data_IF_598278385280
#
_entry.id   IF_598278385280
#
_cell.length_a   1.000
_cell.length_b   1.000
_cell.length_c   1.000
_cell.angle_alpha   90.00
_cell.angle_beta   90.00
_cell.angle_gamma   90.00
#
_symmetry.space_group_name_H-M   'P 1'
#
loop_
_entity.id
_entity.type
_entity.pdbx_description
1 polymer ?
#
# COMPACT_ATOMS: atom_id res chain seq x y z
N UNK A 1 -6.38 -9.54 -18.62
CA UNK A 1 -5.28 -8.76 -19.06
C UNK A 1 -4.65 -9.60 -19.62
N UNK A 2 -3.53 -10.76 -18.65
CA UNK A 2 -2.61 -10.99 -19.44
C UNK A 2 -2.96 -12.04 -20.39
N UNK A 3 -3.98 -13.27 -20.73
CA UNK A 3 -4.46 -13.87 -21.00
C UNK A 3 -5.22 -13.08 -22.47
N UNK A 4 -5.30 -11.58 -22.19
CA UNK A 4 -5.02 -10.85 -23.14
C UNK A 4 -4.31 -10.35 -24.47
N UNK A 5 -2.97 -10.55 -23.56
CA UNK A 5 -2.03 -10.51 -24.40
C UNK A 5 -1.13 -9.16 -23.47
N UNK A 6 -1.79 -8.54 -22.68
CA UNK A 6 -1.08 -7.71 -22.13
C UNK A 6 0.22 -8.13 -21.36
N UNK A 7 1.23 -7.39 -20.82
CA UNK A 7 2.47 -7.57 -19.66
C UNK A 7 2.02 -7.64 -18.65
N UNK A 8 2.25 -8.41 -17.69
CA UNK A 8 2.45 -8.44 -16.36
C UNK A 8 2.11 -6.80 -15.48
N UNK A 9 3.18 -6.02 -15.84
CA UNK A 9 3.31 -4.69 -15.59
C UNK A 9 1.92 -3.70 -15.97
N UNK A 10 1.75 -3.83 -17.47
CA UNK A 10 0.97 -2.96 -17.99
C UNK A 10 -0.74 -3.72 -17.46
N UNK A 11 -1.06 -4.72 -17.26
CA UNK A 11 -2.11 -5.45 -16.74
C UNK A 11 -2.19 -4.94 -15.33
N UNK A 12 -1.23 -4.60 -13.97
CA UNK A 12 -1.10 -3.98 -13.37
C UNK A 12 -1.39 -2.95 -12.99
N UNK A 13 -0.76 -1.78 -13.66
CA UNK A 13 -0.93 -0.37 -14.01
C UNK A 13 -1.95 0.06 -14.42
N UNK A 14 -2.74 -0.92 -15.57
CA UNK A 14 -3.89 -0.47 -15.90
C UNK A 14 -5.38 -0.75 -15.06
N UNK A 15 -5.12 -1.52 -13.79
CA UNK A 15 -5.86 -2.00 -13.44
C UNK A 15 -5.81 -0.78 -11.84
N UNK A 16 -4.65 -0.48 -11.67
CA UNK A 16 -4.39 0.62 -10.80
C UNK A 16 -4.94 2.18 -11.41
N UNK A 17 -4.43 1.88 -12.41
CA UNK A 17 -5.22 3.53 -13.19
C UNK A 17 -6.53 3.79 -12.90
N UNK A 18 -7.47 2.59 -13.58
CA UNK A 18 -9.00 2.67 -13.47
C UNK A 18 -9.15 2.93 -12.37
N UNK A 19 -8.78 1.65 -11.31
CA UNK A 19 -9.31 1.87 -9.97
C UNK A 19 -9.28 3.63 -9.50
N UNK A 20 -8.22 4.51 -9.26
CA UNK A 20 -7.99 5.61 -9.49
C UNK A 20 -9.04 6.25 -9.96
N UNK A 21 -9.21 6.50 -11.51
CA UNK A 21 -10.34 6.99 -12.22
C UNK A 21 -11.54 6.98 -11.24
N UNK A 22 -12.12 5.81 -11.01
CA UNK A 22 -13.41 5.18 -10.59
C UNK A 22 -13.81 5.93 -8.84
N UNK A 23 -12.42 5.67 -8.15
CA UNK A 23 -12.36 6.23 -7.19
C UNK A 23 -12.91 7.53 -7.18
N UNK A 24 -12.33 8.43 -8.22
CA UNK A 24 -12.04 9.90 -7.77
C UNK A 24 -13.99 10.58 -8.44
N UNK A 25 -14.28 9.01 -9.72
CA UNK A 25 -15.72 9.45 -10.06
C UNK A 25 -16.72 9.31 -8.69
N UNK A 26 -16.38 8.02 -8.03
CA UNK A 26 -17.37 8.12 -6.79
C UNK A 26 -17.26 9.01 -5.28
N UNK A 27 -16.08 9.49 -5.68
CA UNK A 27 -16.33 10.61 -4.58
C UNK A 27 -16.87 11.63 -5.23
N UNK A 28 -16.81 12.15 -6.52
CA UNK A 28 -17.75 13.37 -6.66
C UNK A 28 -18.84 13.00 -7.15
N UNK A 29 -19.26 11.58 -6.83
CA UNK A 29 -20.70 10.89 -7.01
C UNK A 29 -21.52 11.03 -5.40
N UNK A 30 -20.53 10.48 -4.44
CA UNK A 30 -21.28 10.49 -3.20
C UNK A 30 -21.41 11.83 -2.76
N UNK A 31 -20.72 12.95 -3.15
CA UNK A 31 -20.56 14.31 -2.78
C UNK A 31 -21.86 14.79 -3.29
N UNK A 32 -21.96 14.85 -4.51
CA UNK A 32 -23.05 15.05 -5.19
C UNK A 32 -24.70 14.66 -4.72
N UNK A 33 -24.29 13.73 -4.61
CA UNK A 33 -26.08 12.44 -4.47
C UNK A 33 -26.33 12.19 -2.80
N UNK A 34 -25.27 11.78 -2.47
CA UNK A 34 -25.25 11.31 -0.74
C UNK A 34 -25.46 12.78 -0.32
N UNK A 35 -24.04 13.49 -0.28
CA UNK A 35 -24.15 14.73 0.64
C UNK A 35 -24.76 16.50 0.33
N UNK A 36 -25.90 16.12 -1.24
CA UNK A 36 -26.00 17.68 -1.68
C UNK A 36 -25.03 18.35 -1.81
N UNK A 37 -24.11 18.06 -1.70
CA UNK A 37 -22.81 19.36 -2.13
C UNK A 37 -22.99 20.11 -3.13
N UNK A 38 -22.54 21.19 -3.29
CA UNK A 38 -22.39 21.70 -4.52
C UNK A 38 -21.32 21.35 -5.62
N UNK A 39 -21.73 22.04 -7.02
CA UNK A 39 -20.54 21.63 -7.78
C UNK A 39 -18.93 21.58 -7.66
N UNK A 40 -18.36 22.66 -7.04
CA UNK A 40 -17.61 23.27 -6.98
C UNK A 40 -16.91 21.92 -5.65
N UNK A 41 -17.81 22.22 -4.25
CA UNK A 41 -16.44 21.35 -3.51
C UNK A 41 -16.94 19.75 -3.98
N UNK A 42 -17.39 18.96 -4.73
CA UNK A 42 -17.40 17.90 -5.04
C UNK A 42 -16.26 18.29 -6.01
N UNK A 43 -16.39 19.14 -7.27
CA UNK A 43 -14.97 18.65 -8.12
C UNK A 43 -13.74 19.08 -7.10
N UNK A 44 -13.51 19.69 -6.33
CA UNK A 44 -12.03 19.65 -5.71
C UNK A 44 -11.81 19.05 -4.95
N UNK A 45 -13.07 18.05 -4.31
CA UNK A 45 -12.78 16.75 -3.80
C UNK A 45 -11.56 15.56 -4.41
N UNK A 46 -12.82 15.91 -5.50
CA UNK A 46 -12.39 14.45 -7.29
C UNK A 46 -10.73 15.29 -7.82
N UNK A 47 -10.78 16.10 -7.75
CA UNK A 47 -9.63 16.81 -8.51
C UNK A 47 -8.56 16.91 -7.40
N UNK A 48 -8.37 16.45 -6.05
CA UNK A 48 -7.40 16.18 -5.07
C UNK A 48 -6.96 14.65 -4.97
N UNK A 49 -7.78 13.91 -5.28
CA UNK A 49 -7.24 12.94 -5.76
C UNK A 49 -6.67 12.50 -6.49
N UNK A 50 -7.45 13.14 -7.66
CA UNK A 50 -6.69 13.39 -8.83
C UNK A 50 -5.22 13.61 -9.59
N UNK A 51 -4.80 14.48 -8.36
CA UNK A 51 -3.44 14.99 -8.51
C UNK A 51 -2.71 14.65 -7.52
N UNK A 52 -3.10 13.56 -6.57
CA UNK A 52 -2.51 13.24 -5.36
C UNK A 52 -1.49 11.85 -5.59
N UNK A 53 -1.10 11.18 -4.61
CA UNK A 53 -0.34 9.86 -4.70
C UNK A 53 -0.66 8.66 -5.72
N UNK A 54 -1.95 8.52 -5.15
CA UNK A 54 -2.50 7.76 -6.72
C UNK A 54 -1.70 6.83 -7.49
N UNK A 55 -1.20 8.01 -8.81
CA UNK A 55 -0.41 7.55 -9.95
C UNK A 55 0.74 6.94 -9.54
N UNK A 56 1.51 7.53 -8.18
CA UNK A 56 2.94 7.46 -7.92
C UNK A 56 2.83 5.75 -7.63
N UNK A 57 1.74 5.17 -6.81
CA UNK A 57 1.52 4.19 -6.25
C UNK A 57 1.43 3.10 -7.65
N UNK A 58 0.29 3.43 -8.93
CA UNK A 58 0.61 2.65 -9.96
C UNK A 58 1.75 2.87 -10.50
N UNK A 59 2.41 3.86 -10.40
CA UNK A 59 3.68 3.81 -11.13
C UNK A 59 5.04 2.76 -11.04
N UNK A 60 4.62 2.72 -9.08
CA UNK A 60 5.46 1.71 -8.87
C UNK A 60 4.68 0.33 -8.02
N UNK A 61 3.66 0.08 -9.21
CA UNK A 61 3.10 -1.30 -8.97
C UNK A 61 2.38 -1.67 -7.96
N UNK A 62 1.93 -0.79 -7.20
CA UNK A 62 1.41 -0.74 -6.35
C UNK A 62 -0.28 -0.73 -6.38
N UNK A 63 -0.58 -2.07 -5.70
CA UNK A 63 -2.63 -2.35 -5.95
C UNK A 63 -2.93 -1.13 -4.63
N UNK A 64 -2.43 -0.26 -4.71
CA UNK A 64 -2.96 1.02 -3.54
C UNK A 64 -4.54 1.31 -3.93
N UNK A 65 -4.42 1.81 -5.19
CA UNK A 65 -5.40 2.65 -5.62
C UNK A 65 -6.46 1.53 -6.00
N UNK A 66 -6.83 0.42 -6.20
CA UNK A 66 -7.26 -0.57 -6.12
C UNK A 66 -8.04 -0.95 -4.95
N UNK A 67 -7.11 -1.08 -4.22
CA UNK A 67 -7.55 -0.89 -2.18
C UNK A 67 -8.82 0.60 -2.05
N UNK A 68 -8.05 1.26 -2.68
CA UNK A 68 -8.94 2.84 -1.78
C UNK A 68 -10.33 2.67 -3.01
N UNK A 69 -10.18 2.01 -3.96
CA UNK A 69 -11.40 1.88 -4.80
C UNK A 69 -12.69 1.09 -4.08
N UNK A 70 -12.04 -0.22 -3.72
CA UNK A 70 -12.84 -0.96 -2.48
C UNK A 70 -13.35 -0.50 -1.13
N UNK A 71 -12.22 0.20 -0.47
CA UNK A 71 -12.47 0.91 0.75
C UNK A 71 -13.99 2.26 0.25
N UNK A 72 -13.52 2.95 -0.82
CA UNK A 72 -14.69 3.87 -1.50
C UNK A 72 -15.78 3.89 -1.54
N UNK A 73 -15.79 2.54 -2.23
CA UNK A 73 -17.07 1.31 -2.59
C UNK A 73 -18.15 1.20 -1.21
N UNK A 74 -16.98 0.66 -0.17
CA UNK A 74 -17.62 0.07 0.91
C UNK A 74 -18.33 1.67 2.05
N UNK A 75 -17.40 2.63 2.15
CA UNK A 75 -17.94 3.79 2.15
C UNK A 75 -18.75 4.36 1.71
N UNK A 76 -19.00 4.24 0.10
CA UNK A 76 -19.98 5.15 -0.12
C UNK A 76 -21.44 4.05 -0.20
N UNK A 77 -21.43 3.07 0.35
CA UNK A 77 -22.55 1.80 0.87
C UNK A 77 -23.06 2.13 2.09
N UNK A 78 -21.69 2.72 2.95
CA UNK A 78 -22.08 2.14 4.17
C UNK A 78 -22.80 4.23 4.40
N UNK A 79 -22.65 5.15 3.91
CA UNK A 79 -22.57 6.38 3.64
C UNK A 79 -24.33 6.45 3.06
N UNK A 80 -24.77 5.35 2.14
CA UNK A 80 -26.09 5.35 1.57
C UNK A 80 -27.36 4.59 2.75
N UNK A 81 -26.75 3.78 3.47
CA UNK A 81 -27.17 3.04 4.59
C UNK A 81 -26.87 3.80 5.68
N UNK A 82 -26.50 4.87 5.78
CA UNK A 82 -26.64 6.24 7.02
C UNK A 82 -27.68 6.83 6.92
N UNK A 83 -28.26 7.37 5.42
CA UNK A 83 -29.46 7.96 5.06
C UNK A 83 -30.80 7.24 4.65
N UNK A 84 -30.80 5.94 4.64
CA UNK A 84 -32.24 5.27 4.41
C UNK A 84 -32.99 5.04 5.80
N UNK A 85 -34.47 5.69 6.03
CA UNK A 85 -34.76 5.10 7.00
C UNK A 85 -35.29 3.90 7.29
N UNK A 86 -35.18 2.94 6.06
CA UNK A 86 -35.75 1.65 6.15
C UNK A 86 -34.87 1.07 5.19
N UNK A 87 -32.88 0.45 6.03
CA UNK A 87 -32.49 -0.01 5.18
C UNK A 87 -33.24 -1.12 4.20
N UNK A 88 -32.79 -0.90 2.65
CA UNK A 88 -33.29 -2.25 2.47
C UNK A 88 -31.68 -3.74 2.35
N UNK A 89 -32.50 -5.02 2.33
CA UNK A 89 -31.81 -5.78 2.51
C UNK A 89 -30.45 -6.22 1.32
N UNK A 90 -31.23 -5.25 0.12
CA UNK A 90 -29.76 -5.69 -1.03
C UNK A 90 -28.86 -4.93 -0.58
N UNK A 91 -28.93 -3.70 -0.03
CA UNK A 91 -28.04 -2.43 0.09
C UNK A 91 -27.35 -3.04 1.29
N UNK A 92 -27.41 -3.57 2.40
CA UNK A 92 -27.21 -4.24 3.27
C UNK A 92 -26.15 -4.82 2.97
N UNK A 93 -27.02 -6.09 1.78
CA UNK A 93 -25.83 -7.22 1.31
C UNK A 93 -24.82 -6.42 0.44
N UNK A 94 -25.09 -5.54 -0.81
CA UNK A 94 -23.84 -5.03 -1.01
C UNK A 94 -22.63 -4.53 -0.35
N UNK A 95 -23.07 -3.66 0.40
CA UNK A 95 -22.14 -3.38 1.76
C UNK A 95 -21.56 -4.51 2.56
N UNK A 96 -21.89 -5.39 2.60
CA UNK A 96 -21.32 -6.86 3.31
C UNK A 96 -20.43 -6.87 2.52
N UNK A 97 -20.88 -7.60 1.33
CA UNK A 97 -20.01 -7.77 0.03
C UNK A 97 -18.81 -7.00 -0.43
N UNK A 98 -19.28 -5.45 -0.47
CA UNK A 98 -18.18 -4.54 -0.52
C UNK A 98 -17.07 -4.49 0.07
N UNK A 99 -17.41 -4.88 1.55
CA UNK A 99 -16.87 -4.90 2.61
C UNK A 99 -15.18 -6.25 2.99
N UNK A 100 -15.65 -7.19 2.40
CA UNK A 100 -15.52 -8.76 1.57
C UNK A 100 -14.39 -8.58 0.94
N UNK A 101 -14.57 -7.87 -0.47
CA UNK A 101 -14.15 -7.38 -0.92
C UNK A 101 -12.71 -6.22 -0.67
N UNK A 102 -13.15 -5.44 0.26
CA UNK A 102 -11.71 -5.02 0.50
C UNK A 102 -10.97 -5.46 1.48
N UNK A 103 -11.85 -6.68 2.61
CA UNK A 103 -10.93 -7.66 3.48
C UNK A 103 -10.08 -8.94 2.18
N UNK A 104 -10.23 -9.24 1.44
CA UNK A 104 -9.88 -9.72 0.07
C UNK A 104 -8.42 -9.03 -0.68
N UNK A 105 -9.08 -8.07 -0.93
CA UNK A 105 -8.03 -7.20 -1.70
C UNK A 105 -6.37 -6.90 -0.63
N UNK A 106 -6.96 -6.65 0.81
CA UNK A 106 -6.04 -6.35 1.69
C UNK A 106 -6.49 -7.00 2.90
N UNK A 107 -5.99 -7.96 3.76
CA UNK A 107 -6.42 -8.13 4.85
C UNK A 107 -7.00 -7.18 5.99
N UNK A 108 -6.11 -6.59 6.08
CA UNK A 108 -6.63 -5.09 6.91
C UNK A 108 -8.13 -4.02 6.64
N UNK A 109 -8.35 -4.75 5.27
CA UNK A 109 -9.51 -4.40 4.68
C UNK A 109 -10.74 -4.76 5.52
N UNK A 110 -10.92 -5.69 6.29
CA UNK A 110 -11.69 -6.41 7.32
C UNK A 110 -11.65 -5.56 8.38
N UNK A 111 -10.64 -4.97 8.86
CA UNK A 111 -10.74 -4.19 10.10
C UNK A 111 -11.24 -2.56 9.49
N UNK A 112 -10.82 -2.12 8.34
CA UNK A 112 -11.63 -0.48 7.50
C UNK A 112 -12.80 -1.03 7.39
N UNK A 113 -13.52 -2.03 6.71
CA UNK A 113 -14.74 -2.39 6.84
C UNK A 113 -15.91 -2.76 8.16
N UNK A 114 -15.26 -3.47 9.19
CA UNK A 114 -15.62 -3.48 10.95
C UNK A 114 -15.96 -1.90 11.33
N UNK A 115 -14.61 -1.16 11.17
CA UNK A 115 -14.97 0.64 11.26
C UNK A 115 -16.07 1.07 10.85
N UNK A 116 -15.99 0.87 9.51
CA UNK A 116 -17.46 1.36 8.60
C UNK A 116 -18.32 1.22 9.40
N UNK A 117 -18.52 -0.48 9.69
CA UNK A 117 -20.18 -0.81 10.13
C UNK A 117 -20.06 -0.27 11.07
N UNK A 118 -19.58 0.23 12.18
CA UNK A 118 -19.30 0.44 13.52
C UNK A 118 -20.22 2.20 13.50
N UNK A 119 -19.36 2.81 12.58
CA UNK A 119 -19.54 4.35 12.13
C UNK A 119 -20.94 4.14 11.43
N UNK A 120 -21.64 2.90 10.90
CA UNK A 120 -23.30 3.02 10.55
C UNK A 120 -23.93 2.66 11.70
N UNK A 121 -23.53 1.61 11.99
CA UNK A 121 -24.61 1.29 13.51
C UNK A 121 -25.05 2.72 14.46
N UNK A 122 -23.76 3.22 14.96
CA UNK A 122 -24.13 4.54 15.78
C UNK A 122 -24.30 5.44 14.94
N UNK A 123 -24.51 5.94 13.60
CA UNK A 123 -25.24 6.82 13.44
C UNK A 123 -26.62 6.69 13.34
N UNK A 124 -26.88 5.54 12.88
CA UNK A 124 -28.34 5.30 12.83
C UNK A 124 -29.27 4.99 14.25
N UNK A 125 -28.17 4.36 15.11
CA UNK A 125 -28.66 4.32 16.91
C UNK A 125 -28.65 5.72 16.96
N UNK A 126 -28.18 6.76 16.86
CA UNK A 126 -27.92 7.82 17.38
C UNK A 126 -29.06 9.38 17.15
N UNK A 127 -29.87 8.96 15.89
CA UNK A 127 -30.80 9.87 15.17
C UNK A 127 -31.84 10.15 16.13
N UNK A 128 -32.18 8.76 16.47
CA UNK A 128 -33.82 8.58 17.36
C UNK A 128 -33.17 9.09 18.65
N UNK A 129 -33.17 10.16 19.34
CA UNK A 129 -32.16 10.51 20.85
C UNK A 129 -33.32 9.93 21.75
N UNK A 130 -34.65 10.43 21.49
CA UNK A 130 -35.41 10.44 22.47
C UNK A 130 -36.36 9.22 23.58
N UNK A 131 -35.91 8.23 22.11
CA UNK A 131 -36.80 6.77 22.48
C UNK A 131 -35.84 5.50 23.59
N UNK A 132 -36.49 4.42 24.15
CA UNK A 132 -35.47 3.14 24.79
C UNK A 132 -34.32 2.85 23.70
N UNK A 133 -33.15 2.30 24.52
CA UNK A 133 -32.49 1.88 23.56
C UNK A 133 -33.17 0.37 22.66
N UNK A 134 -33.64 -0.28 23.18
CA UNK A 134 -34.35 -1.33 22.19
C UNK A 134 -35.20 -1.22 21.32
N UNK A 135 -36.47 0.20 21.32
CA UNK A 135 -37.21 1.01 20.41
C UNK A 135 -36.11 1.03 19.36
N UNK A 136 -34.81 1.94 19.59
CA UNK A 136 -33.94 2.79 18.79
C UNK A 136 -33.27 1.72 17.70
N UNK A 137 -33.00 0.37 18.64
CA UNK A 137 -32.41 -0.87 17.90
C UNK A 137 -33.29 -1.15 16.64
N UNK A 138 -34.43 -1.38 16.85
CA UNK A 138 -35.67 -2.38 16.02
C UNK A 138 -35.83 -1.48 14.85
N UNK A 139 -36.59 0.38 15.35
CA UNK A 139 -36.54 0.97 14.01
C UNK A 139 -35.37 1.53 13.46
N UNK A 140 -34.42 1.78 13.67
CA UNK A 140 -33.44 2.27 13.00
C UNK A 140 -32.52 0.50 12.19
N UNK A 141 -33.20 -0.35 12.00
CA UNK A 141 -32.84 -1.17 11.23
C UNK A 141 -31.14 -2.06 11.37
N UNK A 142 -30.52 -1.61 12.39
CA UNK A 142 -29.52 -1.95 12.45
C UNK A 142 -29.45 -3.62 12.61
N UNK A 143 -30.30 -4.26 13.05
CA UNK A 143 -30.05 -5.28 13.62
C UNK A 143 -30.08 -6.26 11.96
N UNK A 144 -30.39 -6.26 10.93
CA UNK A 144 -30.61 -6.90 9.54
C UNK A 144 -29.04 -6.49 8.82
N UNK A 145 -28.17 -5.28 9.12
CA UNK A 145 -27.27 -4.86 8.78
C UNK A 145 -26.23 -5.88 9.59
N UNK A 146 -26.41 -5.96 10.29
CA UNK A 146 -25.40 -6.49 11.28
C UNK A 146 -25.05 -7.78 10.92
N UNK A 147 -26.78 -8.63 11.22
CA UNK A 147 -26.63 -9.66 10.74
C UNK A 147 -25.98 -10.01 9.24
N UNK A 148 -26.37 -9.11 7.97
CA UNK A 148 -26.51 -9.83 6.86
C UNK A 148 -24.44 -9.57 6.57
N UNK A 149 -24.05 -8.71 7.39
CA UNK A 149 -22.32 -8.66 7.66
C UNK A 149 -22.42 -9.47 7.74
N UNK A 150 -22.22 -10.34 8.87
CA UNK A 150 -21.85 -11.07 9.68
C UNK A 150 -21.81 -12.39 9.27
N UNK A 151 -22.78 -12.77 8.39
CA UNK A 151 -23.35 -13.95 8.15
C UNK A 151 -22.56 -13.86 6.26
N UNK A 152 -22.28 -12.72 5.63
CA UNK A 152 -21.30 -12.74 4.56
C UNK A 152 -19.75 -12.86 4.90
N UNK A 153 -19.62 -12.19 6.18
CA UNK A 153 -18.14 -12.56 6.52
C UNK A 153 -17.81 -14.08 7.22
N UNK A 154 -18.81 -14.20 7.84
CA UNK A 154 -18.49 -15.69 8.80
C UNK A 154 -18.79 -16.97 7.41
N UNK A 155 -19.62 -17.12 6.70
CA UNK A 155 -19.63 -17.41 5.37
C UNK A 155 -18.74 -17.58 4.51
N UNK A 156 -18.51 -16.64 3.78
CA UNK A 156 -17.62 -16.39 2.44
C UNK A 156 -16.46 -16.20 2.79
N UNK A 157 -16.29 -15.18 3.79
CA UNK A 157 -15.25 -14.81 4.41
C UNK A 157 -14.40 -16.42 5.04
N UNK A 158 -15.32 -16.83 5.75
CA UNK A 158 -14.58 -17.74 7.20
C UNK A 158 -13.81 -18.83 6.01
N UNK A 159 -14.81 -19.33 5.08
CA UNK A 159 -14.91 -20.27 4.02
C UNK A 159 -13.68 -20.15 3.31
N UNK A 160 -13.06 -18.76 3.01
CA UNK A 160 -11.83 -18.36 2.11
C UNK A 160 -11.19 -18.29 3.41
N UNK A 161 -11.07 -17.44 4.67
CA UNK A 161 -9.97 -18.37 5.48
C UNK A 161 -9.33 -19.23 5.96
N UNK A 162 -10.87 -20.47 6.13
CA UNK A 162 -10.36 -22.08 6.18
C UNK A 162 -9.55 -22.60 4.96
N UNK A 163 -9.96 -21.95 3.96
CA UNK A 163 -9.33 -22.39 2.46
C UNK A 163 -7.89 -22.13 2.85
N UNK A 164 -7.46 -21.01 2.88
CA UNK A 164 -6.12 -20.48 2.89
C UNK A 164 -5.21 -21.09 3.96
N UNK A 165 -5.82 -21.28 5.01
CA UNK A 165 -5.23 -22.01 6.11
C UNK A 165 -5.22 -23.01 6.02
N UNK A 166 -6.09 -24.33 5.39
CA UNK A 166 -5.43 -25.07 4.85
C UNK A 166 -4.35 -25.24 3.72
N UNK A 167 -4.38 -23.95 2.82
CA UNK A 167 -3.20 -24.15 1.73
C UNK A 167 -1.79 -24.36 2.38
N UNK A 168 -1.64 -22.83 3.53
CA UNK A 168 -0.34 -22.60 3.96
C UNK A 168 -0.24 -22.86 4.85
N UNK A 169 -0.88 -23.75 5.72
CA UNK A 169 -1.15 -24.57 7.11
C UNK A 169 -0.55 -23.47 8.56
N UNK A 170 -1.27 -22.40 8.08
CA UNK A 170 -0.57 -21.46 9.03
C UNK A 170 -1.95 -20.16 8.47
N UNK A 171 -2.89 -19.66 9.80
CA UNK A 171 -3.77 -18.83 10.40
C UNK A 171 -3.25 -17.46 9.58
N UNK A 172 -2.21 -17.13 9.53
CA UNK A 172 -1.98 -15.66 8.94
C UNK A 172 -0.72 -16.07 7.86
N UNK A 173 -0.08 -15.05 6.96
CA UNK A 173 0.67 -14.74 6.18
C UNK A 173 1.75 -15.19 6.50
N UNK A 174 2.70 -15.03 5.84
CA UNK A 174 4.24 -15.01 6.44
C UNK A 174 4.63 -13.81 6.87
N UNK A 175 4.58 -12.79 6.23
CA UNK A 175 4.30 -11.42 6.34
C UNK A 175 4.13 -10.65 8.13
N UNK A 176 3.00 -11.76 8.54
CA UNK A 176 2.79 -10.98 9.70
C UNK A 176 3.75 -11.36 11.07
N UNK A 177 4.31 -13.34 10.33
CA UNK A 177 5.00 -13.69 11.27
C UNK A 177 6.30 -12.85 11.47
N UNK A 178 6.84 -12.73 10.16
CA UNK A 178 8.27 -12.23 9.69
C UNK A 178 8.42 -10.74 10.13
N UNK A 179 7.12 -9.48 10.10
CA UNK A 179 7.26 -8.62 10.89
C UNK A 179 6.92 -7.87 11.46
N UNK A 180 6.04 -8.81 12.22
CA UNK A 180 5.57 -8.54 13.71
C UNK A 180 6.02 -8.32 14.63
N UNK A 181 6.15 -6.79 14.89
CA UNK A 181 7.04 -6.79 16.29
C UNK A 181 6.65 -7.02 17.98
N UNK A 182 5.71 -8.16 17.28
CA UNK A 182 4.87 -8.56 18.90
C UNK A 182 4.38 -7.74 19.71
N UNK A 183 3.80 -6.65 19.15
CA UNK A 183 3.04 -5.43 20.47
C UNK A 183 2.70 -4.59 19.48
N UNK A 184 2.44 -3.76 20.36
CA UNK A 184 2.00 -2.11 19.72
C UNK A 184 3.44 -1.38 19.65
N UNK A 185 3.71 -0.65 18.66
CA UNK A 185 4.80 0.50 18.50
C UNK A 185 4.13 2.04 18.37
N UNK A 186 4.40 2.64 19.31
CA UNK A 186 4.20 4.18 19.63
C UNK A 186 4.99 4.78 18.64
N UNK A 187 5.90 4.22 17.91
CA UNK A 187 6.60 5.00 16.36
C UNK A 187 5.68 4.68 15.15
N UNK A 188 5.45 3.21 14.75
CA UNK A 188 4.50 3.33 13.75
C UNK A 188 3.36 4.06 13.90
N UNK A 189 2.36 3.84 15.39
CA UNK A 189 1.46 4.42 14.88
C UNK A 189 1.94 5.78 15.13
N UNK A 190 2.76 6.81 15.85
CA UNK A 190 2.64 8.18 14.92
C UNK A 190 3.03 8.71 13.64
N UNK A 191 3.88 8.07 12.88
CA UNK A 191 4.24 7.84 11.78
C UNK A 191 2.73 7.28 10.66
N UNK A 192 2.07 6.76 11.29
CA UNK A 192 0.86 6.25 10.47
C UNK A 192 -0.53 7.22 10.65
N UNK A 193 -0.37 7.90 11.73
CA UNK A 193 -1.01 9.64 12.28
C UNK A 193 -0.16 10.80 11.69
N UNK A 194 0.63 10.63 11.09
CA UNK A 194 1.06 11.53 10.51
C UNK A 194 0.76 11.90 9.33
N UNK A 195 1.26 10.63 8.56
CA UNK A 195 0.71 10.20 7.09
C UNK A 195 -0.43 10.35 6.52
N UNK A 196 -1.91 9.67 7.69
CA UNK A 196 -2.96 9.80 7.70
C UNK A 196 -3.47 11.39 7.53
N UNK A 197 -2.46 12.09 8.15
CA UNK A 197 -2.74 13.98 8.46
C UNK A 197 -2.06 14.20 7.23
N UNK A 198 -1.10 14.28 6.94
CA UNK A 198 -0.70 15.02 5.28
C UNK A 198 -0.98 14.47 4.46
N UNK A 199 -2.25 13.29 4.21
CA UNK A 199 -2.65 12.71 3.33
C UNK A 199 -3.85 13.45 2.84
N UNK A 200 -4.64 13.91 4.11
CA UNK A 200 -5.70 14.14 4.50
C UNK A 200 -6.01 16.09 4.96
N UNK A 201 -4.39 16.63 4.99
CA UNK A 201 -4.47 17.99 5.38
C UNK A 201 -5.23 19.23 4.93
N UNK A 202 -5.38 18.81 3.57
CA UNK A 202 -6.56 19.96 2.88
C UNK A 202 -8.15 19.86 3.68
N UNK A 203 -8.28 19.04 4.06
CA UNK A 203 -9.72 18.71 4.69
C UNK A 203 -10.14 18.33 6.29
N UNK A 204 -8.91 18.50 6.39
CA UNK A 204 -8.44 18.32 8.64
C UNK A 204 -9.35 19.42 8.75
N UNK A 205 -9.04 21.18 8.03
CA UNK A 205 -9.73 22.10 8.56
C UNK A 205 -11.61 21.66 9.02
N UNK A 206 -11.90 21.15 8.25
CA UNK A 206 -13.49 21.06 7.58
C UNK A 206 -13.47 19.78 8.95
N UNK A 207 -12.88 18.81 9.14
CA UNK A 207 -13.56 18.02 10.52
C UNK A 207 -13.03 19.14 12.29
N UNK A 208 -12.39 19.77 12.01
CA UNK A 208 -11.47 20.82 12.99
C UNK A 208 -13.53 21.62 13.47
N UNK A 209 -13.92 22.25 11.76
CA UNK A 209 -15.24 22.90 12.42
C UNK A 209 -16.48 22.39 12.32
N UNK A 210 -16.21 20.91 12.18
CA UNK A 210 -17.32 19.92 12.49
C UNK A 210 -18.03 20.02 13.99
N UNK A 211 -16.61 20.39 15.00
CA UNK A 211 -16.86 20.85 16.12
C UNK A 211 -17.54 21.81 16.71
N UNK A 212 -17.90 22.97 16.01
CA UNK A 212 -18.99 23.75 16.02
C UNK A 212 -20.58 23.66 16.80
N UNK A 213 -21.22 22.74 16.33
CA UNK A 213 -22.14 22.44 16.81
C UNK A 213 -22.71 20.86 17.56
N UNK A 214 -23.15 20.32 18.21
CA UNK A 214 -23.87 19.11 18.70
C UNK A 214 -24.20 18.47 17.78
N UNK A 215 -24.91 18.46 16.67
CA UNK A 215 -25.31 17.94 15.37
C UNK A 215 -23.84 18.01 14.97
N UNK A 216 -23.66 18.36 14.00
CA UNK A 216 -22.28 18.68 13.25
C UNK A 216 -20.76 17.43 13.66
N UNK A 217 -20.87 17.90 15.73
CA UNK A 217 -19.70 17.19 16.49
C UNK A 217 -20.05 15.87 16.11
N UNK A 218 -20.92 15.26 16.46
CA UNK A 218 -21.75 13.68 16.38
C UNK A 218 -21.07 13.25 15.37
N UNK A 219 -21.43 13.94 14.39
CA UNK A 219 -21.37 13.65 12.33
C UNK A 219 -19.97 13.24 12.33
N UNK A 220 -18.85 14.48 12.61
CA UNK A 220 -17.50 14.36 12.66
C UNK A 220 -16.95 13.52 13.51
N UNK A 221 -17.36 12.92 14.80
CA UNK A 221 -16.59 11.80 15.40
C UNK A 221 -17.15 10.71 14.66
N UNK A 222 -18.25 10.13 14.35
CA UNK A 222 -18.73 8.89 13.55
C UNK A 222 -17.91 9.07 12.50
N UNK A 223 -17.60 9.90 11.54
CA UNK A 223 -16.82 9.85 10.51
C UNK A 223 -14.99 10.07 10.45
N UNK A 224 -14.81 10.00 12.04
CA UNK A 224 -13.67 9.91 12.14
C UNK A 224 -13.69 8.76 12.41
N UNK A 225 -14.34 7.52 13.15
CA UNK A 225 -13.84 6.02 13.48
C UNK A 225 -13.26 5.61 12.00
N UNK A 226 -13.47 5.56 10.98
CA UNK A 226 -13.02 4.59 10.21
C UNK A 226 -11.80 5.50 9.71
N UNK A 227 -11.85 6.47 9.81
CA UNK A 227 -10.46 7.38 9.65
C UNK A 227 -9.64 7.39 10.23
N UNK A 228 -9.56 7.39 11.68
CA UNK A 228 -8.36 7.61 12.60
C UNK A 228 -8.50 6.40 12.99
N UNK A 229 -9.57 5.54 12.93
CA UNK A 229 -9.31 3.82 13.97
C UNK A 229 -8.83 2.79 12.64
N UNK A 230 -8.80 3.21 11.32
CA UNK A 230 -8.25 2.42 10.23
C UNK A 230 -6.27 2.72 10.14
N UNK A 231 -6.01 3.87 10.34
CA UNK A 231 -4.85 4.47 10.56
C UNK A 231 -4.31 4.01 12.07
N UNK A 232 -4.99 4.04 12.95
CA UNK A 232 -4.72 3.53 14.38
C UNK A 232 -4.42 2.05 14.29
N UNK A 233 -4.80 1.41 13.51
CA UNK A 233 -4.27 -0.01 13.66
C UNK A 233 -3.08 -0.51 12.74
N UNK A 234 -2.67 -0.03 12.78
CA UNK A 234 -0.80 0.33 11.99
C UNK A 234 0.18 0.73 12.91
N UNK A 235 -0.58 0.94 14.08
CA UNK A 235 0.25 0.78 15.82
C UNK A 235 0.80 -0.74 15.82
N UNK A 236 0.03 -1.47 15.45
CA UNK A 236 0.47 -3.44 15.21
C UNK A 236 1.06 -3.83 14.56
N UNK A 237 1.41 -3.22 12.93
CA UNK A 237 2.33 -3.53 11.98
C UNK A 237 3.23 -2.92 11.81
N UNK A 238 4.03 -3.40 11.43
CA UNK A 238 5.67 -3.10 11.25
C UNK A 238 5.62 -1.72 10.25
N UNK A 239 5.89 -0.98 9.85
CA UNK A 239 6.09 0.22 8.46
C UNK A 239 6.96 0.03 7.36
N UNK A 240 7.35 -1.10 7.55
CA UNK A 240 8.49 -1.79 6.36
C UNK A 240 7.61 -1.71 5.07
N UNK A 241 7.78 -1.68 4.32
CA UNK A 241 7.41 -1.27 2.93
C UNK A 241 5.97 -0.13 3.09
N UNK A 242 5.88 0.82 3.69
CA UNK A 242 4.96 1.51 3.62
C UNK A 242 5.30 2.88 2.46
N UNK A 243 5.48 2.62 1.88
CA UNK A 243 6.13 3.45 0.36
C UNK A 243 5.23 4.64 0.33
N UNK A 244 5.47 5.82 0.30
CA UNK A 244 4.83 6.85 0.20
C UNK A 244 3.34 6.71 0.82
N UNK A 245 3.23 6.21 2.02
CA UNK A 245 2.07 6.55 3.11
C UNK A 245 1.41 5.34 2.29
N UNK A 246 1.10 4.38 1.90
CA UNK A 246 0.40 3.66 0.80
C UNK A 246 -0.45 2.54 1.72
N UNK A 247 0.01 2.54 3.04
CA UNK A 247 -1.10 1.93 3.73
C UNK A 247 -2.02 2.84 4.49
N UNK A 248 -1.60 4.16 4.70
CA UNK A 248 -3.33 5.31 5.32
C UNK A 248 -3.96 6.32 3.78
N UNK A 249 -3.59 5.33 2.58
CA UNK A 249 -4.10 6.24 1.08
C UNK A 249 -5.56 5.64 1.29
N UNK A 250 -5.85 4.76 1.78
CA UNK A 250 -7.23 4.46 1.62
C UNK A 250 -8.26 5.28 2.78
N UNK A 251 -7.98 6.00 3.79
CA UNK A 251 -8.48 6.97 4.74
C UNK A 251 -8.71 7.87 3.46
N UNK A 252 -7.88 8.46 2.75
CA UNK A 252 -7.69 10.04 1.67
C UNK A 252 -9.51 9.92 1.02
N UNK A 253 -10.13 8.96 0.47
CA UNK A 253 -11.41 8.76 -0.30
C UNK A 253 -12.31 9.19 0.81
N UNK A 254 -12.14 7.98 1.89
CA UNK A 254 -12.99 8.50 3.01
C UNK A 254 -13.20 9.95 3.70
N UNK A 255 -11.66 10.62 3.24
CA UNK A 255 -12.16 12.04 4.29
C UNK A 255 -12.78 13.02 3.19
N UNK A 256 -12.12 12.74 2.08
CA UNK A 256 -12.81 13.80 0.42
C UNK A 256 -14.34 13.26 0.53
N UNK A 257 -15.09 12.46 0.86
CA UNK A 257 -16.63 12.07 1.07
C UNK A 257 -17.35 12.45 2.15
N UNK A 258 -16.14 13.02 3.14
CA UNK A 258 -16.91 12.49 4.10
C UNK A 258 -16.73 14.75 4.99
N UNK A 259 -15.94 15.50 4.34
CA UNK A 259 -16.02 16.76 4.73
C UNK A 259 -17.25 17.74 5.00
N UNK A 260 -17.80 17.78 3.30
CA UNK A 260 -19.12 18.37 2.87
C UNK A 260 -20.35 18.69 4.01
N UNK A 261 -20.80 17.64 4.60
CA UNK A 261 -21.29 17.38 5.41
C UNK A 261 -21.00 18.60 7.10
N UNK A 262 -20.05 18.39 6.92
CA UNK A 262 -19.74 18.96 8.38
C UNK A 262 -19.30 21.07 7.97
N UNK A 263 -19.10 21.40 6.65
CA UNK A 263 -19.00 22.85 6.45
C UNK A 263 -20.44 23.39 5.94
N UNK A 264 -21.30 22.51 5.85
CA UNK A 264 -22.83 23.07 4.57
C UNK A 264 -23.31 23.91 5.48
N UNK A 265 -23.78 23.88 7.10
CA UNK A 265 -24.26 25.15 7.68
C UNK A 265 -23.19 26.15 8.13
N UNK A 266 -22.01 26.80 7.26
CA UNK A 266 -21.61 28.11 7.44
C UNK A 266 -22.16 28.34 5.98
N UNK A 267 -22.90 29.60 6.20
CA UNK A 267 -23.45 30.33 5.51
C UNK A 267 -21.98 31.16 4.48
N UNK A 268 -21.19 30.92 3.96
CA UNK A 268 -20.70 31.48 2.72
C UNK A 268 -22.27 32.33 2.31
N UNK A 269 -22.48 33.36 2.74
CA UNK A 269 -23.29 34.24 2.22
C UNK A 269 -22.99 34.74 1.02
N UNK A 270 -23.30 33.68 -0.63
CA UNK A 270 -22.75 34.43 -1.79
C UNK A 270 -23.92 35.03 -2.05
N UNK A 271 -23.90 36.65 -2.15
CA UNK A 271 -24.59 37.60 -2.70
C UNK A 271 -25.53 36.89 -3.67
N UNK A 272 -26.94 37.13 -3.28
CA UNK A 272 -28.03 36.45 -4.77
C UNK A 272 -27.59 37.15 -6.40
N UNK A 273 -27.02 38.36 -6.11
CA UNK A 273 -26.47 38.79 -7.16
C UNK A 273 -25.09 39.18 -6.95
N UNK A 274 -23.77 38.49 -7.13
CA UNK A 274 -22.69 38.90 -6.76
C UNK A 274 -22.13 40.02 -8.05
N UNK A 275 -21.51 41.58 -7.13
CA UNK A 275 -21.33 42.21 -8.20
C UNK A 275 -20.17 41.62 -8.89
N UNK A 276 -19.90 42.20 -10.15
CA UNK A 276 -18.75 42.03 -11.45
C UNK A 276 -17.38 41.57 -10.36
N UNK A 277 -17.53 42.22 -9.68
CA UNK A 277 -15.65 42.53 -8.84
C UNK A 277 -16.33 41.57 -7.79
N UNK A 278 -17.04 41.00 -6.83
CA UNK A 278 -17.16 40.03 -6.07
C UNK A 278 -16.89 38.58 -6.80
N UNK A 279 -17.78 38.54 -8.04
CA UNK A 279 -17.32 37.05 -9.14
C UNK A 279 -16.00 37.07 -8.81
N UNK A 280 -15.43 38.23 -10.02
CA UNK A 280 -13.81 37.98 -10.13
C UNK A 280 -13.37 37.84 -8.72
N UNK A 281 -13.32 38.39 -7.50
CA UNK A 281 -12.94 38.02 -6.47
C UNK A 281 -13.32 36.44 -6.07
N UNK A 282 -14.26 35.70 -5.93
CA UNK A 282 -14.75 34.20 -5.66
C UNK A 282 -13.92 33.46 -6.71
N UNK A 283 -13.96 33.80 -8.12
CA UNK A 283 -13.18 33.13 -9.34
C UNK A 283 -11.79 33.13 -8.81
N UNK A 284 -10.92 34.19 -8.49
CA UNK A 284 -9.53 34.41 -7.83
C UNK A 284 -8.69 33.64 -6.66
N UNK A 285 -9.98 33.65 -5.64
CA UNK A 285 -9.65 33.35 -4.56
C UNK A 285 -10.41 31.87 -4.93
N UNK A 286 -11.19 30.99 -5.52
CA UNK A 286 -11.42 29.77 -5.77
C UNK A 286 -10.18 29.51 -6.58
N UNK A 287 -9.64 30.03 -7.65
CA UNK A 287 -8.23 29.51 -8.49
C UNK A 287 -6.90 29.48 -7.35
N UNK A 288 -6.80 30.31 -6.94
CA UNK A 288 -5.52 30.37 -5.45
C UNK A 288 -6.07 28.91 -4.60
N UNK A 289 -6.97 28.65 -4.43
CA UNK A 289 -7.20 27.31 -3.57
C UNK A 289 -7.08 26.22 -4.15
N UNK A 290 -7.70 25.93 -5.71
CA UNK A 290 -7.43 24.97 -6.25
C UNK A 290 -5.79 24.73 -6.41
N UNK A 291 -5.09 25.90 -6.66
CA UNK A 291 -3.74 25.70 -7.16
C UNK A 291 -3.14 25.71 -6.07
N UNK A 292 -3.02 25.82 -5.05
CA UNK A 292 -2.69 25.24 -3.78
C UNK A 292 -3.21 24.12 -3.60
N UNK A 293 -4.11 23.76 -3.38
CA UNK A 293 -4.53 22.12 -3.38
C UNK A 293 -3.61 21.49 -4.16
N UNK A 294 -3.68 21.45 -5.41
CA UNK A 294 -2.95 21.24 -6.62
C UNK A 294 -1.09 20.90 -6.10
N UNK A 295 -0.96 22.86 -5.76
CA UNK A 295 0.59 22.52 -5.24
C UNK A 295 1.18 21.57 -3.89
N UNK A 296 -0.03 21.61 -3.10
CA UNK A 296 0.08 20.76 -1.79
C UNK A 296 0.42 19.40 -2.49
N UNK A 297 -0.83 18.42 -3.13
CA UNK A 297 -0.68 17.15 -3.83
C UNK A 297 -0.06 16.97 -4.69
N UNK A 298 0.97 17.46 -5.45
CA UNK A 298 1.97 17.31 -6.32
C UNK A 298 3.29 17.63 -5.35
N UNK A 299 3.41 18.02 -4.38
CA UNK A 299 4.25 18.56 -3.27
C UNK A 299 4.17 17.30 -2.62
N UNK A 300 3.15 16.63 -2.20
CA UNK A 300 3.26 15.44 -1.14
C UNK A 300 3.36 14.21 -2.19
N UNK A 301 2.82 14.69 -3.19
CA UNK A 301 3.17 13.09 -4.31
C UNK A 301 5.12 13.37 -4.31
N UNK A 302 5.25 14.10 -4.74
CA UNK A 302 7.21 14.25 -4.95
C UNK A 302 7.75 13.96 -3.71
N UNK A 303 7.44 14.44 -1.86
CA UNK A 303 7.58 14.21 -0.66
C UNK A 303 7.58 13.10 -0.18
N UNK A 304 6.18 12.18 -0.65
CA UNK A 304 6.27 10.54 0.28
C UNK A 304 7.14 10.05 -0.91
N UNK A 305 7.04 10.33 -2.39
CA UNK A 305 7.78 9.85 -3.54
C UNK A 305 9.30 9.99 -3.37
N UNK A 306 9.74 10.82 -2.42
CA UNK A 306 10.79 11.20 -2.17
C UNK A 306 12.23 9.64 -2.25
N UNK A 307 11.70 8.70 -1.91
CA UNK A 307 12.91 7.59 -2.12
C UNK A 307 12.93 7.45 -3.97
N UNK A 308 12.17 7.70 -4.58
CA UNK A 308 12.67 7.99 -6.05
C UNK A 308 13.56 9.65 -5.96
N UNK A 309 14.27 9.51 -6.20
CA UNK A 309 15.44 10.50 -6.35
C UNK A 309 14.91 12.20 -7.56
N UNK A 310 13.89 11.58 -8.13
CA UNK A 310 13.47 12.23 -9.42
C UNK A 310 12.03 12.09 -10.15
N UNK A 311 11.18 13.37 -9.73
CA UNK A 311 9.60 12.96 -10.76
C UNK A 311 9.61 12.68 -11.25
N UNK A 312 10.47 12.88 -12.49
CA UNK A 312 11.07 13.03 -13.74
C UNK A 312 11.39 12.09 -14.34
N UNK A 313 11.34 10.43 -13.44
CA UNK A 313 12.22 9.11 -14.05
C UNK A 313 11.01 8.34 -14.00
N UNK A 314 10.41 7.54 -15.02
CA UNK A 314 9.87 6.60 -14.68
C UNK A 314 10.52 5.19 -14.14
N UNK A 315 9.47 4.14 -13.41
CA UNK A 315 9.93 3.40 -13.42
C UNK A 315 10.31 1.96 -14.02
N UNK A 316 10.69 2.77 -15.38
CA UNK A 316 10.57 1.98 -16.55
C UNK A 316 12.15 0.82 -16.93
N UNK A 317 13.04 1.06 -15.87
CA UNK A 317 14.03 0.20 -16.26
C UNK A 317 14.79 0.05 -14.52
N UNK A 318 14.69 -1.20 -14.39
CA UNK A 318 15.06 -1.57 -13.45
C UNK A 318 16.03 -2.82 -13.40
N UNK A 319 17.64 -3.05 -13.74
CA UNK A 319 18.26 -3.85 -13.74
C UNK A 319 18.06 -5.29 -13.49
N UNK A 320 17.47 -5.21 -12.11
CA UNK A 320 17.03 -6.81 -11.55
C UNK A 320 15.50 -7.26 -12.50
N UNK A 321 15.12 -6.86 -13.21
CA UNK A 321 13.85 -7.51 -14.56
C UNK A 321 14.77 -7.92 -15.74
N UNK A 322 15.90 -6.95 -16.04
CA UNK A 322 16.74 -7.34 -17.29
C UNK A 322 17.75 -8.27 -16.89
N UNK A 323 18.43 -8.37 -15.85
CA UNK A 323 19.13 -9.67 -15.02
C UNK A 323 18.05 -10.32 -15.21
N UNK A 324 16.80 -10.79 -14.41
CA UNK A 324 15.70 -12.17 -14.79
C UNK A 324 15.58 -12.60 -16.43
N UNK A 325 15.53 -11.54 -17.07
CA UNK A 325 14.69 -11.77 -18.27
C UNK A 325 16.32 -12.32 -19.19
N UNK A 326 17.71 -11.96 -18.89
CA UNK A 326 18.47 -12.99 -19.15
C UNK A 326 18.59 -14.36 -18.46
N UNK A 327 18.82 -14.07 -16.78
CA UNK A 327 18.79 -15.58 -16.40
C UNK A 327 17.21 -16.30 -16.90
N UNK A 328 16.58 -16.23 -17.45
CA UNK A 328 15.22 -16.81 -18.36
C UNK A 328 15.58 -17.78 -19.24
N UNK A 329 17.24 -17.34 -20.00
CA UNK A 329 17.61 -18.18 -20.93
C UNK A 329 18.35 -19.63 -20.27
N UNK A 330 17.71 -19.86 -19.04
CA UNK A 330 18.50 -21.23 -18.48
C UNK A 330 17.17 -21.27 -17.99
N UNK A 331 15.73 -21.42 -18.15
CA UNK A 331 14.69 -21.63 -17.55
C UNK A 331 14.36 -23.62 -17.86
N UNK A 332 14.16 -23.99 -16.61
CA UNK A 332 14.20 -25.36 -16.82
C UNK A 332 15.15 -26.07 -16.58
N UNK A 333 16.27 -25.63 -16.34
CA UNK A 333 17.70 -26.54 -15.66
C UNK A 333 17.55 -27.22 -14.84
N UNK A 334 16.33 -26.50 -13.78
CA UNK A 334 16.29 -26.86 -12.21
C UNK A 334 17.19 -25.90 -11.13
N UNK A 335 17.52 -24.66 -11.83
CA UNK A 335 18.31 -24.47 -11.21
C UNK A 335 17.66 -22.87 -10.11
N UNK A 336 18.01 -23.08 -9.09
CA UNK A 336 17.72 -22.09 -7.80
C UNK A 336 18.69 -21.27 -7.58
N UNK A 337 18.08 -19.84 -6.78
CA UNK A 337 18.86 -18.64 -6.65
C UNK A 337 17.95 -18.35 -5.33
N UNK A 338 19.32 -18.34 -3.99
CA UNK A 338 18.91 -17.78 -3.13
C UNK A 338 18.82 -16.14 -3.03
N UNK A 339 17.51 -15.22 -2.87
CA UNK A 339 17.68 -13.66 -2.90
C UNK A 339 16.86 -13.06 -1.65
N UNK A 340 17.23 -11.63 -1.77
CA UNK A 340 16.49 -10.77 -0.84
C UNK A 340 15.51 -10.27 -1.79
N UNK A 341 15.83 -9.37 -2.29
CA UNK A 341 15.13 -9.46 -3.89
C UNK A 341 13.76 -10.43 -4.33
N UNK A 342 13.26 -10.72 -3.61
CA UNK A 342 12.09 -11.98 -3.83
C UNK A 342 10.99 -11.84 -5.13
N UNK A 343 11.10 -10.55 -6.06
CA UNK A 343 9.95 -10.16 -6.82
C UNK A 343 10.51 -10.27 -8.41
N UNK A 344 11.16 -9.54 -8.71
CA UNK A 344 11.68 -9.45 -10.16
C UNK A 344 12.14 -10.82 -10.60
N UNK A 345 13.57 -10.72 -9.98
CA UNK A 345 14.12 -11.80 -10.52
C UNK A 345 13.74 -13.41 -10.43
N UNK A 346 13.07 -13.55 -9.12
CA UNK A 346 12.42 -14.92 -9.41
C UNK A 346 11.18 -15.36 -10.47
N UNK A 347 10.53 -14.25 -10.73
CA UNK A 347 9.48 -14.09 -11.28
C UNK A 347 9.56 -14.15 -12.75
N UNK A 348 10.58 -13.71 -13.20
CA UNK A 348 10.78 -13.16 -14.86
C UNK A 348 11.99 -13.90 -14.85
N UNK A 349 12.83 -14.82 -14.65
CA UNK A 349 13.78 -15.61 -14.78
C UNK A 349 12.66 -17.08 -14.63
N UNK A 350 11.51 -17.40 -14.22
CA UNK A 350 11.10 -18.63 -13.94
C UNK A 350 12.15 -19.68 -12.94
N UNK A 351 13.11 -19.38 -12.23
CA UNK A 351 13.81 -20.25 -11.37
C UNK A 351 12.94 -20.50 -10.06
N UNK A 352 13.76 -21.67 -9.50
CA UNK A 352 13.08 -21.84 -7.61
C UNK A 352 13.71 -20.81 -7.03
N UNK A 353 12.84 -19.95 -6.18
CA UNK A 353 14.05 -19.24 -5.31
C UNK A 353 13.54 -19.35 -3.97
N UNK A 354 14.61 -19.22 -2.92
CA UNK A 354 14.64 -18.65 -1.45
C UNK A 354 14.65 -17.16 -1.29
N UNK A 355 13.62 -17.17 -0.63
CA UNK A 355 13.69 -15.51 -0.34
C UNK A 355 14.09 -15.48 0.83
N UNK A 356 15.05 -15.23 1.05
CA UNK A 356 16.27 -15.23 2.26
C UNK A 356 15.78 -14.37 3.49
N UNK A 357 14.88 -13.04 3.36
CA UNK A 357 14.48 -12.69 4.01
C UNK A 357 13.43 -13.21 4.80
N UNK A 358 11.84 -14.06 3.65
CA UNK A 358 11.26 -14.47 4.51
C UNK A 358 9.90 -13.79 4.18
N UNK A 359 9.76 -13.56 3.29
CA UNK A 359 7.98 -13.04 3.32
C UNK A 359 7.22 -13.91 2.15
N UNK A 360 8.27 -14.91 1.79
CA UNK A 360 7.72 -15.85 0.91
C UNK A 360 7.74 -16.99 1.48
N UNK A 361 8.85 -17.53 1.98
CA UNK A 361 9.55 -18.45 2.43
C UNK A 361 9.44 -19.04 3.98
N UNK A 362 8.60 -20.16 4.21
CA UNK A 362 8.04 -20.40 5.02
C UNK A 362 8.42 -20.35 6.42
N UNK A 363 9.98 -21.40 6.28
CA UNK A 363 11.04 -21.89 7.01
C UNK A 363 11.31 -20.65 7.85
N UNK A 364 11.72 -19.46 6.91
CA UNK A 364 12.20 -18.16 7.09
C UNK A 364 11.42 -17.36 8.20
N UNK A 365 10.16 -17.35 7.48
CA UNK A 365 8.96 -16.68 8.26
C UNK A 365 8.64 -16.96 9.89
N UNK A 366 8.65 -18.45 10.07
CA UNK A 366 8.48 -18.88 11.29
C UNK A 366 9.83 -19.48 12.18
N UNK A 367 11.28 -19.52 11.73
CA UNK A 367 12.16 -19.30 12.14
C UNK A 367 12.71 -18.10 12.39
N UNK A 368 12.15 -17.17 12.11
CA UNK A 368 13.07 -15.63 11.89
C UNK A 368 14.01 -15.37 11.29
N UNK A 369 15.28 -16.40 11.09
CA UNK A 369 15.79 -15.86 9.66
C UNK A 369 16.21 -17.04 8.98
N UNK A 370 17.23 -17.61 7.86
CA UNK A 370 18.10 -18.00 7.20
C UNK A 370 19.39 -18.48 7.76
N UNK A 371 19.54 -20.00 7.71
CA UNK A 371 20.42 -20.74 8.67
C UNK A 371 21.08 -20.92 7.61
N UNK A 372 22.65 -22.07 7.70
CA UNK A 372 23.51 -22.36 6.71
C UNK A 372 23.30 -23.29 6.13
N UNK A 373 22.45 -24.04 7.13
CA UNK A 373 21.97 -25.44 7.33
C UNK A 373 20.65 -25.85 6.00
N UNK A 374 19.60 -24.34 6.31
CA UNK A 374 19.09 -24.20 5.45
C UNK A 374 19.14 -23.98 4.20
N UNK A 375 20.30 -22.85 3.69
CA UNK A 375 20.59 -22.50 2.76
C UNK A 375 21.37 -23.97 1.32
N UNK A 376 22.24 -24.55 2.35
CA UNK A 376 22.64 -25.67 1.65
C UNK A 376 21.74 -27.08 1.59
N UNK A 377 20.36 -26.70 1.77
CA UNK A 377 19.60 -27.71 1.40
C UNK A 377 18.77 -27.86 0.33
N UNK A 378 19.31 -26.49 -0.14
CA UNK A 378 18.75 -25.82 -1.71
C UNK A 378 19.86 -25.69 -2.66
N UNK A 379 21.03 -25.73 -2.07
CA UNK A 379 22.60 -25.61 -3.02
C UNK A 379 22.46 -24.56 -3.83
N UNK A 380 21.50 -23.21 -3.73
CA UNK A 380 21.71 -22.00 -4.65
C UNK A 380 22.63 -22.26 -5.87
N UNK A 381 22.26 -21.96 -7.48
CA UNK A 381 23.20 -22.20 -8.23
C UNK A 381 23.93 -20.29 -8.17
N UNK A 382 22.71 -19.30 -7.57
CA UNK A 382 22.88 -17.83 -7.94
C UNK A 382 22.57 -17.64 -6.23
N UNK A 383 23.25 -16.59 -5.95
CA UNK A 383 23.30 -15.95 -4.64
C UNK A 383 23.28 -14.66 -4.78
N UNK A 384 22.16 -13.55 -4.64
CA UNK A 384 21.98 -12.19 -4.85
C UNK A 384 21.33 -11.84 -3.55
N UNK A 385 21.86 -10.63 -3.11
CA UNK A 385 21.40 -9.90 -2.04
C UNK A 385 21.61 -8.11 -2.15
N UNK A 386 20.87 -7.51 -1.94
CA UNK A 386 20.98 -5.75 -1.54
C UNK A 386 21.37 -5.89 -0.16
N UNK A 387 22.82 -4.66 -0.14
CA UNK A 387 22.89 -4.16 1.24
C UNK A 387 24.20 -2.80 0.55
N UNK A 388 24.10 -2.65 1.67
CA UNK A 388 24.99 -0.79 1.70
C UNK A 388 26.51 -0.94 1.89
N UNK A 389 27.12 -1.84 1.00
CA UNK A 389 28.68 -2.09 1.15
C UNK A 389 29.03 -2.66 -0.13
N UNK A 390 30.37 -2.57 -0.49
CA UNK A 390 31.01 -2.96 -1.63
C UNK A 390 31.75 -3.52 -1.37
N UNK A 391 33.15 -3.83 -2.12
CA UNK A 391 34.56 -4.40 -2.11
C UNK A 391 35.50 -2.56 -1.92
N UNK A 392 34.75 -1.65 -2.42
CA UNK A 392 35.66 0.05 -2.38
C UNK A 392 35.05 0.17 -0.44
N UNK A 393 34.28 -0.36 -0.19
CA UNK A 393 33.63 -0.07 1.30
C UNK A 393 33.09 -1.07 1.72
N UNK A 394 34.29 -2.02 2.30
CA UNK A 394 33.55 -3.37 3.38
C UNK A 394 32.54 -2.97 4.23
N UNK A 395 31.61 -3.93 4.88
CA UNK A 395 31.18 -4.27 5.71
C UNK A 395 31.56 -3.75 7.10
N UNK A 396 31.21 -2.87 7.66
CA UNK A 396 31.53 -2.91 9.61
C UNK A 396 30.65 -4.19 10.41
N UNK A 397 31.43 -4.41 10.97
CA UNK A 397 31.31 -5.86 11.51
C UNK A 397 30.91 -5.31 12.99
N UNK A 398 29.87 -4.07 13.58
CA UNK A 398 30.02 -4.05 14.43
C UNK A 398 28.57 -4.37 15.40
N UNK A 399 28.48 -4.41 16.65
CA UNK A 399 27.58 -5.13 17.39
C UNK A 399 26.60 -4.30 16.74
N UNK A 400 26.20 -3.14 17.02
CA UNK A 400 25.03 -2.38 16.22
C UNK A 400 24.45 -2.81 14.81
N UNK A 401 25.57 -2.84 14.01
CA UNK A 401 25.46 -3.47 12.77
C UNK A 401 24.61 -4.91 12.75
N UNK A 402 25.48 -5.44 13.23
CA UNK A 402 25.13 -7.17 13.81
C UNK A 402 23.78 -7.30 14.25
N UNK A 403 23.41 -6.35 15.25
CA UNK A 403 21.63 -6.30 15.91
C UNK A 403 20.44 -6.43 14.66
N UNK A 404 20.95 -5.69 13.91
CA UNK A 404 19.79 -5.27 12.69
C UNK A 404 20.34 -6.56 11.44
N UNK A 405 18.31 -7.34 12.18
CA UNK A 405 18.41 -8.15 10.82
C UNK A 405 18.50 -8.48 9.30
N UNK A 406 18.19 -7.61 9.17
CA UNK A 406 19.08 -7.72 7.69
C UNK A 406 20.05 -7.21 7.55
N UNK A 407 21.07 -6.40 8.29
CA UNK A 407 22.25 -6.63 7.70
C UNK A 407 23.19 -8.13 8.29
N UNK A 408 22.67 -8.76 9.01
CA UNK A 408 22.89 -9.96 9.78
C UNK A 408 22.87 -11.17 8.17
N UNK A 409 21.31 -11.07 7.90
CA UNK A 409 21.42 -11.94 6.85
C UNK A 409 22.18 -11.67 5.40
N UNK A 410 22.30 -10.60 5.05
CA UNK A 410 23.49 -10.06 4.00
C UNK A 410 24.52 -11.01 4.03
N UNK A 411 25.25 -10.46 5.73
CA UNK A 411 26.44 -11.01 5.98
C UNK A 411 26.77 -12.63 6.04
N UNK A 412 25.68 -13.36 6.74
CA UNK A 412 25.64 -14.70 6.32
C UNK A 412 25.57 -14.86 4.96
N UNK A 413 24.79 -14.91 4.12
CA UNK A 413 24.61 -14.56 2.74
C UNK A 413 26.01 -14.58 2.12
N UNK A 414 26.69 -13.78 2.37
CA UNK A 414 28.11 -13.04 1.69
C UNK A 414 29.10 -14.11 2.48
N UNK A 415 29.33 -14.27 3.78
CA UNK A 415 30.12 -15.32 4.16
C UNK A 415 29.65 -16.99 3.71
N UNK A 416 28.63 -17.77 3.54
CA UNK A 416 28.65 -19.07 2.99
C UNK A 416 28.84 -18.58 2.42
N UNK A 417 28.43 -17.65 0.95
CA UNK A 417 28.94 -17.60 -0.73
C UNK A 417 30.31 -17.69 -0.66
N UNK A 418 31.47 -16.92 -0.14
CA UNK A 418 33.09 -17.13 0.12
C UNK A 418 33.62 -18.64 0.71
N UNK A 419 32.91 -18.98 1.83
CA UNK A 419 33.16 -20.26 2.48
C UNK A 419 33.38 -21.58 1.56
N UNK A 420 32.00 -20.93 0.63
CA UNK A 420 31.71 -22.88 -0.12
C UNK A 420 32.76 -22.01 -1.27
N UNK A 421 33.34 -21.11 -1.92
CA UNK A 421 33.70 -21.12 -3.42
C UNK A 421 33.13 -20.40 -4.10
N UNK A 422 32.05 -20.17 -3.79
CA UNK A 422 31.27 -19.37 -5.08
C UNK A 422 32.12 -18.34 -5.34
N UNK A 423 31.81 -17.50 -6.92
CA UNK A 423 32.68 -16.51 -7.67
C UNK A 423 32.00 -15.47 -7.74
N UNK A 424 32.19 -14.37 -7.37
CA UNK A 424 31.80 -12.93 -7.34
C UNK A 424 31.67 -12.90 -9.09
N UNK A 425 30.41 -12.55 -9.43
CA UNK A 425 30.06 -12.19 -10.62
C UNK A 425 29.97 -10.70 -10.68
N UNK A 426 29.46 -10.58 -9.67
CA UNK A 426 29.12 -8.89 -9.94
C UNK A 426 28.52 -7.74 -8.64
N UNK A 427 29.16 -7.07 -8.76
CA UNK A 427 28.37 -5.80 -7.32
C UNK A 427 28.11 -4.54 -8.14
N UNK A 428 26.52 -4.60 -8.08
CA UNK A 428 25.89 -3.54 -8.87
C UNK A 428 25.33 -2.30 -7.86
N UNK A 429 25.61 -1.48 -8.24
CA UNK A 429 25.56 -0.21 -7.43
C UNK A 429 25.40 1.21 -8.38
N UNK A 430 25.04 2.10 -8.12
CA UNK A 430 25.09 3.40 -8.52
C UNK A 430 25.78 4.41 -7.40
N UNK A 431 26.08 4.44 -6.52
CA UNK A 431 27.12 4.33 -5.69
C UNK A 431 27.90 2.79 -5.03
N UNK A 432 28.56 3.17 -4.03
CA UNK A 432 29.59 1.39 -3.61
C UNK A 432 28.70 1.46 -2.06
N UNK A 433 27.70 2.50 -1.61
CA UNK A 433 27.26 2.35 -0.29
C UNK A 433 26.01 1.16 -0.97
N UNK A 434 25.31 1.21 -1.93
CA UNK A 434 24.42 0.37 -1.96
C UNK A 434 24.24 -0.45 -3.28
N UNK A 435 24.20 -1.67 -2.94
CA UNK A 435 25.08 -2.43 -4.52
C UNK A 435 24.24 -3.30 -4.41
N UNK A 436 23.90 -4.42 -5.31
CA UNK A 436 23.42 -5.83 -5.51
C UNK A 436 24.53 -6.76 -5.56
N UNK A 437 24.67 -7.73 -5.28
CA UNK A 437 25.71 -8.65 -4.80
C UNK A 437 25.09 -9.59 -5.65
N UNK A 438 26.30 -10.48 -6.88
CA UNK A 438 25.78 -11.56 -7.63
C UNK A 438 26.51 -12.86 -7.48
N UNK A 439 26.66 -13.78 -6.67
CA UNK A 439 27.52 -15.07 -6.30
C UNK A 439 27.09 -15.96 -7.72
N UNK A 440 28.05 -16.79 -7.90
CA UNK A 440 27.71 -18.12 -9.18
C UNK A 440 28.71 -19.31 -8.70
N UNK A 441 27.35 -20.66 -8.30
CA UNK A 441 28.44 -21.63 -7.87
C UNK A 441 29.04 -22.32 -8.94
N UNK A 442 30.56 -22.44 -8.65
CA UNK A 442 31.85 -23.05 -9.90
C UNK A 442 30.85 -24.30 -10.33
N UNK A 443 30.22 -25.20 -9.99
CA UNK A 443 30.44 -26.68 -9.72
C UNK A 443 28.74 -27.14 -11.09
N UNK A 444 28.63 -25.72 -11.98
CA UNK A 444 27.64 -26.49 -12.88
C UNK A 444 28.00 -26.58 -14.22
N UNK A 445 26.88 -27.00 -15.05
CA UNK A 445 26.96 -27.07 -16.58
C UNK A 445 27.36 -25.27 -17.14
N UNK A 446 26.38 -24.62 -16.57
CA UNK A 446 26.46 -23.21 -17.17
C UNK A 446 27.19 -22.41 -16.29
N UNK A 447 27.79 -22.35 -15.05
CA UNK A 447 28.77 -21.78 -14.41
C UNK A 447 29.21 -20.90 -14.97
N UNK A 448 30.58 -21.16 -15.72
CA UNK A 448 31.60 -20.02 -16.17
C UNK A 448 31.05 -19.16 -17.08
N UNK A 449 29.30 -19.66 -17.77
CA UNK A 449 28.68 -18.74 -18.77
C UNK A 449 28.15 -18.08 -18.07
N UNK A 450 27.53 -18.15 -16.77
CA UNK A 450 26.66 -17.31 -16.04
C UNK A 450 27.52 -16.17 -15.24
N UNK A 451 29.06 -16.80 -14.88
CA UNK A 451 29.95 -15.38 -14.19
C UNK A 451 29.75 -14.42 -15.47
N UNK A 452 30.39 -15.12 -16.83
CA UNK A 452 30.80 -14.28 -17.71
C UNK A 452 29.40 -13.19 -17.92
N UNK A 453 28.34 -13.90 -18.35
CA UNK A 453 27.48 -12.94 -18.50
C UNK A 453 26.63 -11.47 -17.95
N UNK A 454 27.19 -12.31 -16.44
CA UNK A 454 26.91 -11.41 -15.13
C UNK A 454 27.72 -10.03 -14.90
N UNK A 455 29.01 -10.60 -15.29
CA UNK A 455 29.83 -9.83 -14.96
C UNK A 455 30.07 -8.61 -15.70
N UNK A 456 29.71 -9.37 -16.88
CA UNK A 456 30.06 -8.43 -18.34
C UNK A 456 28.26 -7.29 -18.70
N UNK A 457 27.62 -7.79 -17.91
CA UNK A 457 25.91 -7.31 -17.95
C UNK A 457 26.04 -5.82 -17.77
N UNK A 458 25.81 -4.85 -18.78
CA UNK A 458 25.57 -3.38 -18.92
C UNK A 458 24.90 -3.06 -18.91
N UNK A 459 23.60 -3.38 -18.69
CA UNK A 459 22.26 -2.85 -18.84
C UNK A 459 21.75 -3.48 -17.18
N UNK A 460 22.31 -3.06 -16.60
CA UNK A 460 21.93 -3.15 -14.92
C UNK A 460 21.69 -1.74 -14.73
N UNK A 461 20.24 -0.98 -14.33
CA UNK A 461 20.08 0.42 -13.94
C UNK A 461 19.61 0.02 -12.56
N UNK A 462 19.76 1.11 -11.72
CA UNK A 462 19.81 0.72 -10.38
C UNK A 462 18.23 1.17 -10.18
N UNK A 463 16.99 0.62 -9.76
CA UNK A 463 15.72 1.10 -9.26
C UNK A 463 15.51 2.27 -8.77
N UNK A 464 15.95 3.06 -7.61
CA UNK A 464 15.75 3.99 -7.21
C UNK A 464 16.60 5.40 -8.25
N UNK A 465 17.33 5.28 -8.79
CA UNK A 465 17.92 6.51 -9.15
C UNK A 465 17.73 6.59 -10.81
N UNK A 466 17.74 5.35 -11.29
CA UNK A 466 17.46 5.11 -12.76
C UNK A 466 19.00 5.32 -13.15
N UNK A 467 19.91 5.18 -13.30
CA UNK A 467 21.34 5.62 -13.25
C UNK A 467 21.34 4.33 -13.42
N UNK A 468 22.52 4.24 -14.71
CA UNK A 468 23.17 2.97 -15.12
C UNK A 468 23.93 2.29 -13.96
N UNK A 469 24.17 1.53 -13.15
CA UNK A 469 25.19 0.98 -12.49
C UNK A 469 26.54 0.32 -12.60
N UNK A 470 27.23 0.67 -11.95
CA UNK A 470 28.89 0.44 -12.26
C UNK A 470 29.12 -1.01 -11.10
N UNK A 471 29.64 -1.95 -11.91
CA UNK A 471 29.77 -3.12 -11.46
C UNK A 471 31.42 -2.63 -10.64
N UNK A 472 31.06 -2.94 -8.83
CA UNK A 472 32.26 -2.56 -8.32
C UNK A 472 33.36 -4.08 -7.84
N UNK A 473 32.93 -5.41 -8.36
CA UNK A 473 33.38 -6.45 -8.16
C UNK A 473 34.51 -6.29 -9.33
N UNK A 474 34.77 -5.47 -10.07
CA UNK A 474 36.25 -5.41 -10.71
C UNK A 474 37.27 -4.73 -9.58
N UNK A 475 36.85 -4.40 -8.29
CA UNK A 475 37.96 -3.77 -7.54
C UNK A 475 37.89 -4.58 -6.57
N UNK A 476 37.83 -5.37 -6.40
CA UNK A 476 38.30 -6.75 -5.22
C UNK A 476 39.89 -6.79 -5.88
N UNK A 477 40.41 -6.50 -4.92
CA UNK A 477 42.18 -7.21 -4.98
C UNK A 477 42.65 -8.88 -5.48
#
# INVERSE_FOLDING_TARGET
LIKLGFTVGQAVRGIGFISHLLTILIIYWANRRIHNGNVPLSFLSGLYLAVGTGFSYVSAYFGTPFFALAAASTWTLGLLLMKEQNPRWRLSLLFALSGLVAGLVRPEGVILASLILVAVVIMRLTEESHLPFWEKVKRSGVLPIIFIFGFIFLTLGGAYFLWRWDYFGHPLPNPFYKKGEGGWSWFTFNASMLNMLRLSLPVVLAFILGFRSKETMRTTLIYMIPIVGFASAFGLVSDEMNYGARFQYATVPLALMSWIPLVRGMRLETPNQPHVRERAVYLVASSILAVGIVSYSWFQTCFLALYQPSCDRPYERDGRLEMAKMLADYRGKGYVMAVTEAGLLPYYSGWEAVDTWGLNDQFIAHNGSITVEYLASYRPHIIMFHDYYSPLVPPKLTEANLSQRWFRMTILLKTYAEENGYILAAVFGDSPYDTHYYYVRPDFEDSERLVERISEFRDYFYPTTGKRSINYAIYEP
#
